data_IF_212275383451
#
_entry.id   IF_212275383451
#
_cell.length_a   1.000
_cell.length_b   1.000
_cell.length_c   1.000
_cell.angle_alpha   90.00
_cell.angle_beta   90.00
_cell.angle_gamma   90.00
#
_symmetry.space_group_name_H-M   'P 1'
#
loop_
_entity.id
_entity.type
_entity.pdbx_description
1 polymer ?
#
# COMPACT_ATOMS: atom_id res chain seq x y z
N UNK A 1 30.06 -4.60 6.91
CA UNK A 1 29.16 -5.58 7.81
C UNK A 1 29.28 -6.70 8.41
N UNK A 2 29.21 -7.01 9.72
CA UNK A 2 29.33 -8.43 9.76
C UNK A 2 28.08 -9.37 9.11
N UNK A 3 28.63 -10.28 8.17
CA UNK A 3 27.42 -11.28 7.88
C UNK A 3 27.43 -12.04 8.90
N UNK A 4 26.01 -12.45 8.87
CA UNK A 4 25.66 -13.63 9.95
C UNK A 4 25.64 -14.91 9.43
N UNK A 5 26.03 -15.38 10.64
CA UNK A 5 26.14 -17.19 10.47
C UNK A 5 25.42 -17.99 10.28
N UNK A 6 25.03 -18.41 9.09
CA UNK A 6 23.98 -19.78 9.13
C UNK A 6 24.54 -21.14 9.82
N UNK A 7 23.29 -21.59 9.76
CA UNK A 7 23.26 -22.99 10.23
C UNK A 7 22.88 -24.00 9.31
N UNK A 8 22.55 -25.15 9.52
CA UNK A 8 22.43 -26.44 8.14
C UNK A 8 23.62 -26.76 7.34
N UNK A 9 23.00 -27.36 5.96
CA UNK A 9 23.80 -28.16 5.51
C UNK A 9 24.61 -27.32 4.68
N UNK A 10 25.49 -27.04 3.85
CA UNK A 10 26.00 -26.02 3.13
C UNK A 10 25.06 -25.80 1.62
N UNK A 11 24.26 -26.35 1.07
CA UNK A 11 22.90 -25.75 0.54
C UNK A 11 22.35 -25.01 1.08
N UNK A 12 21.70 -25.35 2.38
CA UNK A 12 20.85 -24.64 3.02
C UNK A 12 21.10 -23.19 3.47
N UNK A 13 22.65 -23.71 4.56
CA UNK A 13 23.08 -22.13 4.29
C UNK A 13 23.43 -21.26 3.29
N UNK A 14 23.67 -21.49 2.01
CA UNK A 14 23.73 -21.10 0.74
C UNK A 14 22.78 -20.23 0.39
N UNK A 15 21.44 -20.94 0.35
CA UNK A 15 20.13 -20.65 0.31
C UNK A 15 19.84 -19.67 1.34
N UNK A 16 19.97 -19.48 2.74
CA UNK A 16 19.67 -18.89 3.63
C UNK A 16 20.11 -17.57 3.34
N UNK A 17 21.90 -17.25 2.95
CA UNK A 17 22.97 -15.97 2.86
C UNK A 17 22.12 -15.88 1.35
N UNK A 18 21.49 -16.75 0.51
CA UNK A 18 21.05 -15.80 -0.88
C UNK A 18 19.61 -15.23 -0.50
N UNK A 19 18.57 -15.54 0.27
CA UNK A 19 17.49 -15.33 0.93
C UNK A 19 17.80 -13.60 1.08
N UNK A 20 18.61 -13.68 2.47
CA UNK A 20 19.42 -12.78 3.26
C UNK A 20 19.64 -11.64 2.21
N UNK A 21 20.32 -11.95 1.45
CA UNK A 21 20.81 -10.85 1.10
C UNK A 21 19.87 -10.33 -0.44
N UNK A 22 18.68 -10.80 -1.12
CA UNK A 22 17.93 -10.40 -1.61
C UNK A 22 16.77 -9.82 -0.66
N UNK A 23 16.81 -10.33 0.75
CA UNK A 23 16.06 -9.49 1.83
C UNK A 23 16.25 -7.66 1.86
N UNK A 24 17.60 -7.75 2.07
CA UNK A 24 18.76 -6.67 2.27
C UNK A 24 18.66 -6.18 1.35
N UNK A 25 18.84 -6.35 -0.38
CA UNK A 25 18.28 -5.78 -1.49
C UNK A 25 17.31 -4.44 -1.66
N UNK A 26 16.07 -5.22 -1.13
CA UNK A 26 14.85 -4.79 -1.06
C UNK A 26 14.71 -3.87 0.53
N UNK A 27 15.56 -4.42 1.44
CA UNK A 27 15.34 -3.18 2.38
C UNK A 27 16.34 -2.30 2.53
N UNK A 28 16.77 -1.57 1.19
CA UNK A 28 18.10 -0.92 1.18
C UNK A 28 17.99 0.45 1.76
N UNK A 29 16.67 0.90 1.69
CA UNK A 29 15.99 2.04 2.05
C UNK A 29 15.48 2.19 3.46
N UNK A 30 15.47 1.29 3.94
CA UNK A 30 15.06 0.83 5.67
C UNK A 30 15.80 1.25 5.92
N UNK A 31 15.59 1.75 7.56
CA UNK A 31 16.27 1.83 8.61
C UNK A 31 16.80 0.53 8.85
N UNK A 32 18.76 0.55 9.83
CA UNK A 32 19.42 -0.69 10.08
C UNK A 32 18.87 -1.33 10.49
N UNK A 33 17.66 -1.37 11.61
CA UNK A 33 17.33 -2.32 12.77
C UNK A 33 15.84 -2.69 12.01
N UNK A 34 15.16 -1.71 11.19
CA UNK A 34 13.93 -2.00 10.46
C UNK A 34 13.41 -3.44 10.36
N UNK A 35 12.40 -3.65 11.04
CA UNK A 35 11.97 -5.40 9.92
C UNK A 35 12.06 -4.62 8.98
N UNK A 36 12.09 -5.80 7.71
CA UNK A 36 11.97 -6.15 6.30
C UNK A 36 10.83 -7.72 6.38
N UNK A 37 9.98 -7.45 5.73
CA UNK A 37 9.14 -8.57 5.70
C UNK A 37 9.39 -8.56 4.54
N UNK A 38 8.85 -10.29 4.00
CA UNK A 38 8.54 -10.82 3.13
C UNK A 38 8.04 -12.12 3.11
N UNK A 39 6.90 -13.21 2.30
CA UNK A 39 6.14 -13.95 2.48
C UNK A 39 6.77 -15.64 1.47
N UNK A 40 7.10 -16.04 1.90
CA UNK A 40 7.29 -17.45 1.23
C UNK A 40 6.98 -17.63 -0.09
N UNK A 41 5.90 -17.65 -0.16
CA UNK A 41 5.37 -17.59 -1.38
C UNK A 41 6.21 -16.68 -2.79
N UNK A 42 6.49 -15.18 -2.27
CA UNK A 42 7.04 -14.23 -2.92
C UNK A 42 8.64 -14.58 -3.32
N UNK A 43 9.46 -15.31 -2.40
CA UNK A 43 10.66 -15.50 -2.11
C UNK A 43 10.49 -16.95 -3.11
N UNK A 44 9.53 -17.76 -2.77
CA UNK A 44 9.75 -19.21 -3.53
C UNK A 44 9.97 -19.14 -5.06
N UNK A 45 8.56 -17.99 -5.30
CA UNK A 45 8.14 -17.68 -6.96
C UNK A 45 9.89 -16.99 -7.56
N UNK A 46 10.38 -15.79 -7.05
CA UNK A 46 11.69 -15.28 -7.30
C UNK A 46 12.55 -16.55 -7.13
N UNK A 47 12.85 -17.07 -6.24
CA UNK A 47 13.80 -18.19 -6.77
C UNK A 47 13.11 -19.20 -7.79
N UNK A 48 12.34 -19.87 -7.85
CA UNK A 48 11.80 -20.85 -8.73
C UNK A 48 12.44 -20.07 -10.60
N UNK A 49 11.75 -19.11 -11.09
CA UNK A 49 12.26 -18.51 -11.79
C UNK A 49 13.62 -18.28 -12.42
N UNK A 50 14.55 -17.78 -11.22
CA UNK A 50 15.70 -17.26 -11.31
C UNK A 50 16.66 -19.09 -11.80
N UNK A 51 16.28 -20.30 -10.72
CA UNK A 51 17.02 -21.29 -10.85
C UNK A 51 16.29 -22.64 -11.97
N UNK A 52 15.07 -22.15 -12.35
CA UNK A 52 14.40 -22.86 -13.06
C UNK A 52 14.13 -24.03 -12.67
N UNK A 53 13.54 -23.79 -11.27
CA UNK A 53 13.21 -25.08 -10.33
C UNK A 53 11.57 -25.55 -9.87
N UNK A 54 11.75 -26.12 -9.54
CA UNK A 54 9.66 -26.47 -9.53
C UNK A 54 9.84 -25.31 -8.02
N UNK A 55 8.34 -24.89 -8.07
CA UNK A 55 8.01 -23.60 -6.78
C UNK A 55 7.79 -24.32 -5.73
N UNK A 56 7.57 -25.98 -5.76
CA UNK A 56 6.80 -26.39 -4.61
C UNK A 56 7.85 -26.72 -3.70
N UNK A 57 8.52 -27.31 -4.46
CA UNK A 57 10.42 -28.03 -4.18
C UNK A 57 10.95 -26.65 -3.26
N UNK A 58 11.53 -25.73 -3.98
CA UNK A 58 12.04 -24.77 -3.56
C UNK A 58 11.37 -23.71 -2.29
N UNK A 59 10.06 -23.89 -2.48
CA UNK A 59 9.19 -23.55 -1.22
C UNK A 59 9.23 -24.10 0.23
N UNK A 60 9.69 -25.15 0.09
CA UNK A 60 9.48 -26.31 1.24
C UNK A 60 11.61 -26.23 1.68
N UNK A 61 12.42 -25.86 0.60
CA UNK A 61 13.59 -25.94 0.76
C UNK A 61 14.66 -24.58 1.24
N UNK A 62 13.47 -23.56 1.02
CA UNK A 62 13.59 -21.59 1.84
C UNK A 62 12.97 -22.40 3.03
N UNK A 63 11.72 -22.91 3.15
CA UNK A 63 11.14 -23.03 4.82
C UNK A 63 12.08 -23.84 5.76
N UNK A 64 12.65 -24.84 5.11
CA UNK A 64 13.27 -25.77 5.81
C UNK A 64 15.19 -24.81 6.59
N UNK A 65 15.49 -24.32 5.62
CA UNK A 65 16.19 -23.64 5.85
C UNK A 65 15.89 -22.38 6.85
N UNK A 66 15.41 -21.22 6.44
CA UNK A 66 14.99 -20.63 7.14
C UNK A 66 14.74 -20.65 8.70
N UNK A 67 14.10 -21.48 8.78
CA UNK A 67 13.91 -22.57 10.20
C UNK A 67 14.69 -23.03 11.11
N UNK A 68 15.85 -23.39 10.30
CA UNK A 68 17.01 -23.50 10.96
C UNK A 68 17.90 -22.31 11.61
N UNK A 69 17.47 -21.45 10.99
CA UNK A 69 18.09 -20.29 11.68
C UNK A 69 17.09 -18.57 11.85
N UNK A 70 16.40 -19.52 13.37
CA UNK A 70 15.36 -18.63 13.94
C UNK A 70 15.98 -17.98 14.48
N UNK A 71 17.21 -17.38 14.73
CA UNK A 71 18.46 -16.06 14.83
C UNK A 71 18.59 -14.92 14.05
N UNK A 72 17.94 -15.33 13.03
CA UNK A 72 18.17 -14.35 11.99
C UNK A 72 17.16 -13.76 11.20
N UNK A 73 15.64 -14.83 11.10
CA UNK A 73 14.96 -15.11 10.27
C UNK A 73 13.91 -15.26 11.70
N UNK A 74 12.77 -14.31 11.39
CA UNK A 74 11.40 -15.14 12.19
C UNK A 74 10.46 -14.90 11.54
N UNK A 75 9.78 -16.15 11.87
CA UNK A 75 8.72 -17.17 11.24
C UNK A 75 7.08 -16.30 11.73
N UNK A 76 6.24 -15.48 10.82
CA UNK A 76 5.26 -15.60 11.57
C UNK A 76 4.00 -15.84 10.62
N UNK A 77 2.72 -16.10 10.89
CA UNK A 77 1.74 -16.67 10.22
C UNK A 77 0.92 -15.82 10.03
N UNK A 78 0.27 -15.35 9.02
CA UNK A 78 -0.30 -14.02 8.59
C UNK A 78 -1.81 -14.87 7.42
N UNK A 79 -2.74 -14.52 7.54
CA UNK A 79 -3.74 -14.82 6.51
C UNK A 79 -3.09 -15.92 5.38
N UNK A 80 -3.16 -16.84 5.78
CA UNK A 80 -2.91 -18.40 5.61
C UNK A 80 -1.42 -18.48 4.75
N UNK A 81 -0.80 -17.25 4.80
CA UNK A 81 0.74 -17.20 4.13
C UNK A 81 1.70 -17.51 5.15
N UNK A 82 2.88 -17.83 5.02
CA UNK A 82 4.33 -17.71 5.83
C UNK A 82 4.98 -16.50 5.94
N UNK A 83 5.17 -15.66 6.32
CA UNK A 83 5.67 -14.30 6.34
C UNK A 83 7.00 -14.21 7.50
N UNK A 84 8.13 -14.42 6.43
CA UNK A 84 9.67 -14.25 7.00
C UNK A 84 10.07 -12.61 7.18
N UNK A 85 10.42 -12.62 8.48
CA UNK A 85 11.13 -11.31 8.61
C UNK A 85 12.60 -10.76 9.29
N UNK A 86 13.48 -10.13 8.98
CA UNK A 86 14.90 -10.52 9.22
C UNK A 86 15.49 -8.74 8.83
N UNK A 87 16.43 -8.47 9.65
CA UNK A 87 16.84 -6.65 9.36
C UNK A 87 18.06 -6.85 8.49
N UNK A 88 18.36 -5.81 8.35
CA UNK A 88 19.22 -5.25 7.69
C UNK A 88 21.05 -5.84 8.29
N UNK A 89 20.86 -6.11 9.60
CA UNK A 89 21.92 -6.54 10.77
C UNK A 89 21.59 -8.02 11.29
N UNK A 90 20.05 -8.36 10.61
CA UNK A 90 20.36 -9.85 10.98
C UNK A 90 19.76 -10.34 12.27
N UNK A 91 19.07 -9.11 12.75
CA UNK A 91 18.37 -9.08 14.35
C UNK A 91 17.07 -8.41 14.26
N UNK A 92 16.44 -9.34 14.50
CA UNK A 92 15.48 -8.48 14.20
C UNK A 92 14.39 -8.41 15.65
N UNK A 93 14.54 -6.80 16.46
CA UNK A 93 14.01 -6.26 17.11
C UNK A 93 12.60 -5.77 16.41
N UNK A 94 11.79 -6.58 17.08
CA UNK A 94 10.53 -6.41 16.72
C UNK A 94 9.80 -5.20 17.92
N UNK A 95 9.42 -4.30 17.73
CA UNK A 95 8.96 -3.27 18.72
C UNK A 95 7.66 -3.46 18.93
N UNK A 96 7.54 -4.07 19.88
CA UNK A 96 6.00 -4.19 20.35
C UNK A 96 5.62 -2.83 20.01
N UNK A 97 4.45 -2.56 19.67
CA UNK A 97 3.96 -1.76 19.33
C UNK A 97 3.39 -1.19 20.62
N UNK A 98 3.45 -0.81 21.28
CA UNK A 98 2.78 -0.21 22.53
C UNK A 98 1.43 0.51 22.17
N UNK A 99 0.91 -0.37 21.80
CA UNK A 99 -0.73 0.48 21.32
C UNK A 99 -1.40 0.99 22.75
N UNK A 100 -0.89 0.72 23.75
CA UNK A 100 -1.04 1.42 25.02
C UNK A 100 -1.07 3.54 24.78
N UNK A 101 -2.11 3.64 24.26
CA UNK A 101 -2.26 5.01 23.84
C UNK A 101 -1.18 5.81 25.16
N UNK A 102 -0.06 6.11 25.11
CA UNK A 102 0.77 7.15 25.52
C UNK A 102 -0.34 8.25 26.67
N UNK A 103 -1.53 8.37 25.73
CA UNK A 103 -2.28 9.41 26.50
C UNK A 103 -2.72 9.14 27.97
N UNK A 104 -2.65 7.73 28.58
CA UNK A 104 -2.40 7.51 30.02
C UNK A 104 -1.63 7.97 30.72
N UNK A 105 0.12 7.49 29.86
CA UNK A 105 0.70 8.49 30.44
C UNK A 105 1.35 9.98 30.22
N UNK A 106 0.31 10.41 29.48
CA UNK A 106 0.33 11.90 29.67
C UNK A 106 -0.30 12.35 30.47
N UNK A 107 -1.71 11.97 30.74
CA UNK A 107 -2.62 12.42 31.88
C UNK A 107 -1.68 12.01 33.01
N UNK A 108 -0.54 12.76 33.63
CA UNK A 108 -0.48 12.96 34.69
C UNK A 108 -1.40 13.07 35.96
N UNK A 109 -2.06 11.68 36.26
CA UNK A 109 -2.45 12.03 37.31
C UNK A 109 -1.52 12.45 38.78
N UNK A 110 -1.35 13.51 38.83
CA UNK A 110 -0.48 14.30 40.36
C UNK A 110 -0.58 13.02 41.37
N UNK A 111 0.40 12.93 42.10
CA UNK A 111 0.54 12.02 42.95
C UNK A 111 -0.38 12.36 44.02
N UNK A 112 -0.31 13.89 44.17
CA UNK A 112 -1.10 14.24 44.96
C UNK A 112 -2.56 15.44 44.40
N UNK A 113 -4.05 14.86 44.58
CA UNK A 113 -4.35 15.51 43.46
C UNK A 113 -5.14 16.78 44.56
N UNK A 114 -5.26 18.19 43.62
CA UNK A 114 -5.56 19.05 44.79
C UNK A 114 -6.63 18.76 45.47
N UNK A 115 -6.73 18.74 46.76
CA UNK A 115 -7.71 18.63 47.51
C UNK A 115 -9.00 19.72 46.89
N UNK A 116 -9.92 18.47 46.32
CA UNK A 116 -11.32 19.09 45.82
C UNK A 116 -12.60 19.57 46.68
N UNK A 117 -11.87 20.30 48.01
CA UNK A 117 -12.74 21.34 48.97
C UNK A 117 -13.00 22.72 48.65
N UNK A 118 -11.67 22.89 47.62
CA UNK A 118 -11.85 24.60 47.57
C UNK A 118 -11.79 25.16 46.25
N UNK A 119 -12.50 24.23 45.31
CA UNK A 119 -12.72 24.61 44.02
C UNK A 119 -13.63 25.35 43.84
N UNK A 120 -14.93 25.11 45.08
CA UNK A 120 -16.51 26.08 44.94
C UNK A 120 -15.95 27.69 45.12
N UNK A 121 -14.79 27.52 45.48
CA UNK A 121 -14.86 29.20 45.99
C UNK A 121 -13.93 30.33 44.77
N UNK A 122 -13.88 29.59 43.41
CA UNK A 122 -12.95 30.70 42.60
C UNK A 122 -14.32 30.86 41.18
N UNK A 123 -15.32 30.72 41.46
CA UNK A 123 -16.17 31.41 40.16
C UNK A 123 -16.47 33.03 40.49
N UNK A 124 -15.40 33.82 40.64
CA UNK A 124 -15.47 35.34 40.51
C UNK A 124 -15.65 35.27 39.17
N UNK A 125 -16.90 36.19 39.31
CA UNK A 125 -17.85 36.48 38.29
C UNK A 125 -17.22 38.12 37.24
N UNK A 126 -15.51 37.60 36.74
CA UNK A 126 -15.32 38.59 36.31
C UNK A 126 -15.55 38.10 34.83
N UNK A 127 -16.37 37.61 34.01
CA UNK A 127 -16.87 37.96 32.47
C UNK A 127 -15.71 39.44 32.24
N UNK A 128 -14.85 39.56 31.85
CA UNK A 128 -14.94 40.90 31.36
C UNK A 128 -15.42 41.04 30.25
N UNK A 129 -16.29 42.26 30.43
CA UNK A 129 -17.46 42.87 28.89
C UNK A 129 -16.84 42.40 28.13
N UNK A 130 -17.35 41.16 27.21
CA UNK A 130 -17.36 40.96 25.37
C UNK A 130 -17.18 42.33 24.88
N UNK A 131 -15.91 42.64 24.68
CA UNK A 131 -16.03 44.03 23.94
C UNK A 131 -16.81 43.56 22.58
N UNK A 132 -17.46 44.04 22.42
CA UNK A 132 -17.97 44.08 21.00
C UNK A 132 -17.38 43.12 19.77
N UNK A 133 -17.96 41.72 19.78
CA UNK A 133 -17.33 40.91 19.43
C UNK A 133 -17.24 41.06 17.76
N UNK A 134 -16.16 42.04 17.14
CA UNK A 134 -16.57 41.93 15.81
C UNK A 134 -16.53 40.85 15.02
N UNK A 135 -17.54 40.64 13.97
CA UNK A 135 -17.70 39.23 13.78
C UNK A 135 -16.40 39.12 12.98
N UNK A 136 -15.74 38.06 13.28
CA UNK A 136 -15.06 37.02 12.57
C UNK A 136 -15.33 36.80 11.10
N UNK A 137 -15.03 37.71 10.54
CA UNK A 137 -15.22 37.44 8.95
C UNK A 137 -14.43 36.27 8.69
N UNK A 138 -15.20 34.78 8.66
CA UNK A 138 -14.71 33.91 7.79
C UNK A 138 -14.47 34.36 6.73
N UNK A 139 -13.49 33.97 5.76
CA UNK A 139 -13.61 33.86 4.83
C UNK A 139 -14.15 33.89 3.52
N UNK A 140 -14.95 33.82 2.81
CA UNK A 140 -16.00 33.67 2.03
C UNK A 140 -15.36 32.28 1.01
N UNK A 141 -14.40 31.88 1.17
CA UNK A 141 -13.64 30.77 0.65
C UNK A 141 -13.70 29.66 1.44
N UNK A 142 -13.85 29.45 3.07
CA UNK A 142 -14.42 28.56 4.26
C UNK A 142 -16.25 28.61 4.11
N UNK A 143 -17.02 29.40 3.79
CA UNK A 143 -18.26 29.65 3.58
C UNK A 143 -19.13 28.34 2.03
N UNK A 144 -18.18 28.82 1.42
CA UNK A 144 -18.43 28.12 0.10
C UNK A 144 -17.89 26.82 0.35
N UNK A 145 -16.99 25.97 0.84
CA UNK A 145 -16.62 24.92 1.17
C UNK A 145 -16.99 23.84 1.94
N UNK A 146 -18.07 24.78 3.11
CA UNK A 146 -19.11 23.95 3.22
C UNK A 146 -20.30 24.04 2.91
N UNK A 147 -20.48 24.53 2.35
CA UNK A 147 -22.29 24.75 1.74
C UNK A 147 -23.05 25.43 1.97
N UNK A 148 -22.50 26.05 3.21
CA UNK A 148 -23.87 26.92 4.40
C UNK A 148 -24.80 28.26 3.78
N UNK A 149 -24.46 28.40 2.62
CA UNK A 149 -25.25 29.50 1.98
C UNK A 149 -26.88 29.00 2.28
N UNK A 150 -27.28 30.06 3.05
CA UNK A 150 -28.60 29.70 2.95
C UNK A 150 -29.26 30.21 1.25
N UNK A 151 -30.50 29.37 0.70
CA UNK A 151 -30.58 29.24 -0.60
C UNK A 151 -30.05 30.94 -0.74
N UNK A 152 -30.27 31.76 -1.49
CA UNK A 152 -30.32 33.10 -2.13
C UNK A 152 -31.88 33.10 -2.68
N UNK A 153 -33.04 33.67 -1.86
CA UNK A 153 -34.20 33.65 -1.91
C UNK A 153 -34.07 34.68 -3.27
N UNK A 154 -34.85 34.44 -4.32
CA UNK A 154 -35.18 35.46 -5.53
C UNK A 154 -35.42 36.24 -5.32
N UNK A 155 -34.98 37.16 -5.28
CA UNK A 155 -34.93 38.93 -5.34
C UNK A 155 -36.28 39.09 -6.40
N UNK A 156 -37.49 39.40 -5.70
CA UNK A 156 -38.50 40.13 -6.34
C UNK A 156 -37.74 41.16 -7.18
N UNK A 157 -38.80 41.61 -8.56
CA UNK A 157 -37.88 42.48 -9.28
C UNK A 157 -38.70 44.00 -9.02
N UNK A 158 -37.21 44.52 -8.53
CA UNK A 158 -37.24 45.58 -8.15
C UNK A 158 -37.76 46.59 -9.70
N UNK A 159 -38.89 47.43 -9.50
CA UNK A 159 -39.53 48.04 -10.29
C UNK A 159 -38.53 49.68 -10.57
N UNK A 160 -38.55 49.68 -12.09
CA UNK A 160 -37.95 50.36 -12.75
C UNK A 160 -38.84 52.00 -12.19
N UNK A 161 -37.85 53.11 -12.23
CA UNK A 161 -38.23 54.39 -12.64
C UNK A 161 -37.08 54.91 -13.26
N UNK A 162 -37.81 55.99 -14.11
CA UNK A 162 -36.45 56.71 -15.01
C UNK A 162 -35.89 58.15 -14.79
N UNK A 163 -35.00 57.61 -15.19
CA UNK A 163 -34.11 59.18 -16.16
C UNK A 163 -34.11 60.19 -15.78
N UNK A 164 -33.05 61.11 -15.15
CA UNK A 164 -32.82 62.37 -14.97
C UNK A 164 -31.41 62.89 -15.10
N UNK A 165 -30.85 63.19 -16.32
CA UNK A 165 -30.22 64.20 -16.77
C UNK A 165 -28.77 64.65 -16.08
N UNK A 166 -27.51 64.62 -16.89
CA UNK A 166 -26.09 65.04 -16.91
C UNK A 166 -26.12 66.52 -16.39
N UNK A 167 -25.24 67.20 -16.07
CA UNK A 167 -24.22 67.58 -16.87
C UNK A 167 -22.39 67.29 -16.44
N UNK A 168 -21.45 67.68 -17.49
CA UNK A 168 -20.18 67.43 -17.79
C UNK A 168 -19.22 68.43 -16.55
N UNK A 169 -18.07 67.80 -16.92
CA UNK A 169 -16.85 69.19 -16.80
C UNK A 169 -15.69 68.08 -16.44
N UNK A 170 -14.68 67.46 -17.53
CA UNK A 170 -13.58 68.45 -18.37
C UNK A 170 -12.25 68.34 -17.50
N UNK A 171 -10.85 67.84 -17.78
CA UNK A 171 -9.67 67.83 -17.88
C UNK A 171 -8.86 66.57 -17.92
N UNK A 172 -8.27 66.40 -19.57
CA UNK A 172 -6.93 66.90 -20.08
C UNK A 172 -5.69 66.35 -19.03
N UNK A 173 -4.94 65.79 -19.44
CA UNK A 173 -3.42 65.07 -19.51
C UNK A 173 -2.78 64.52 -20.80
N UNK A 174 -2.31 64.41 -21.83
CA UNK A 174 -1.04 64.65 -22.14
C UNK A 174 -0.76 62.54 -22.55
N UNK A 175 -0.78 62.72 -23.52
CA UNK A 175 0.04 61.92 -24.12
C UNK A 175 1.27 62.87 -24.71
N UNK A 176 2.60 61.42 -25.16
CA UNK A 176 3.90 62.27 -25.73
C UNK A 176 4.09 60.88 -27.02
N UNK A 177 4.07 61.60 -28.18
CA UNK A 177 4.77 61.50 -29.48
C UNK A 177 5.80 60.31 -29.20
N UNK A 178 5.62 59.38 -29.86
CA UNK A 178 7.25 58.68 -30.38
C UNK A 178 6.82 58.62 -32.18
N UNK A 179 7.76 59.10 -32.77
CA UNK A 179 8.31 59.06 -34.26
C UNK A 179 8.30 57.18 -34.82
N UNK A 180 8.17 57.20 -36.11
CA UNK A 180 7.67 56.17 -36.65
C UNK A 180 9.17 55.51 -37.06
N UNK A 181 10.01 54.39 -36.64
CA UNK A 181 11.07 53.64 -36.85
C UNK A 181 10.56 52.85 -38.66
N UNK A 182 10.99 52.68 -39.72
CA UNK A 182 10.89 52.24 -40.65
C UNK A 182 11.50 50.46 -40.38
N UNK A 183 11.21 49.46 -40.39
CA UNK A 183 12.23 48.18 -40.68
C UNK A 183 11.34 47.24 -40.94
N UNK A 184 11.93 46.73 -42.36
CA UNK A 184 11.08 45.86 -43.49
C UNK A 184 10.90 44.30 -42.79
N UNK A 185 9.99 43.81 -43.08
CA UNK A 185 9.59 42.18 -43.89
C UNK A 185 10.20 40.91 -43.13
N UNK A 186 9.03 40.41 -42.36
CA UNK A 186 8.91 38.97 -42.52
C UNK A 186 7.70 38.34 -42.28
N UNK A 187 6.61 37.81 -42.98
CA UNK A 187 5.62 37.62 -42.54
C UNK A 187 6.11 36.14 -41.94
N UNK A 188 5.22 35.21 -41.05
CA UNK A 188 4.63 34.06 -41.32
C UNK A 188 3.30 33.63 -40.24
N UNK A 189 2.70 33.19 -41.15
CA UNK A 189 0.97 32.81 -40.60
C UNK A 189 1.04 33.11 -38.79
N UNK A 190 0.01 33.52 -38.24
CA UNK A 190 -0.42 33.65 -36.99
C UNK A 190 -1.50 32.53 -37.48
N UNK A 191 -1.49 31.12 -36.44
CA UNK A 191 -3.09 30.43 -36.00
C UNK A 191 -3.61 31.07 -35.42
N UNK A 192 -5.24 31.35 -35.47
CA UNK A 192 -6.40 31.23 -34.24
C UNK A 192 -5.79 31.82 -33.48
N UNK A 193 -6.67 33.03 -32.43
CA UNK A 193 -6.73 33.22 -31.79
C UNK A 193 -8.22 32.46 -31.15
N UNK A 194 -8.39 31.65 -30.41
CA UNK A 194 -9.12 30.64 -29.78
C UNK A 194 -9.35 31.63 -28.33
N UNK A 195 -11.32 32.13 -28.01
CA UNK A 195 -11.64 32.78 -26.66
C UNK A 195 -11.11 32.35 -25.47
N UNK A 196 -10.85 32.93 -24.93
CA UNK A 196 -10.47 32.97 -23.53
C UNK A 196 -11.60 33.58 -22.57
N UNK A 197 -12.57 31.64 -22.40
CA UNK A 197 -13.93 32.41 -21.35
C UNK A 197 -13.62 31.04 -20.54
N UNK A 198 -13.45 30.98 -19.36
CA UNK A 198 -13.76 30.25 -18.56
C UNK A 198 -12.76 28.87 -18.83
N UNK A 199 -11.88 29.40 -17.51
CA UNK A 199 -11.03 28.78 -16.26
C UNK A 199 -11.71 28.54 -14.83
N UNK A 200 -12.71 27.70 -14.77
CA UNK A 200 -12.58 27.69 -13.16
C UNK A 200 -11.83 26.70 -13.21
N UNK A 201 -10.98 26.70 -11.54
CA UNK A 201 -10.11 26.09 -10.95
C UNK A 201 -10.84 25.05 -10.13
N UNK A 202 -11.31 24.02 -10.52
CA UNK A 202 -11.39 22.19 -9.88
C UNK A 202 -10.49 22.29 -8.58
N UNK A 203 -10.51 22.23 -7.71
CA UNK A 203 -9.68 21.88 -6.39
C UNK A 203 -10.00 20.44 -6.61
N UNK A 204 -9.13 19.80 -7.12
CA UNK A 204 -8.43 17.94 -6.60
C UNK A 204 -8.03 17.72 -5.07
N UNK A 205 -8.56 17.06 -4.88
CA UNK A 205 -7.79 17.01 -3.22
C UNK A 205 -6.02 16.42 -3.39
N UNK A 206 -5.94 17.22 -2.39
CA UNK A 206 -4.53 17.24 -2.43
C UNK A 206 -3.62 15.58 -1.70
N UNK A 207 -4.21 14.97 -2.61
CA UNK A 207 -3.53 13.21 -2.38
C UNK A 207 -2.10 13.36 -3.25
N UNK A 208 -1.26 13.40 -2.47
CA UNK A 208 0.72 13.39 -2.87
C UNK A 208 0.02 12.05 -3.94
N UNK A 209 0.83 13.19 -5.02
CA UNK A 209 0.85 11.92 -6.72
C UNK A 209 1.52 10.45 -6.30
N UNK A 210 2.67 10.60 -5.31
CA UNK A 210 3.68 9.69 -4.92
C UNK A 210 2.64 8.37 -3.86
N UNK A 211 1.45 9.03 -3.58
CA UNK A 211 0.60 7.91 -2.83
C UNK A 211 0.21 7.09 -3.94
N UNK A 212 -0.67 7.80 -5.10
CA UNK A 212 -1.79 7.29 -5.86
C UNK A 212 -0.66 6.30 -7.21
N UNK A 213 0.63 6.97 -7.02
CA UNK A 213 1.32 5.86 -8.09
C UNK A 213 1.79 4.59 -7.11
N UNK A 214 1.89 4.53 -5.72
CA UNK A 214 2.00 3.15 -4.72
C UNK A 214 0.90 2.55 -5.40
N UNK A 215 -0.34 2.70 -5.42
CA UNK A 215 -1.87 2.16 -5.33
C UNK A 215 -1.82 1.58 -7.01
N UNK A 216 -1.59 2.37 -7.79
CA UNK A 216 -1.85 2.10 -9.29
C UNK A 216 -0.51 0.56 -9.79
N UNK A 217 0.64 0.68 -9.10
CA UNK A 217 1.70 -0.37 -8.79
C UNK A 217 0.86 -1.15 -8.74
N UNK A 218 0.29 -1.39 -7.61
CA UNK A 218 -0.20 -2.87 -6.76
C UNK A 218 -1.26 -3.25 -7.76
N UNK A 219 -2.28 -2.67 -8.23
CA UNK A 219 -3.40 -3.08 -8.99
C UNK A 219 -2.88 -3.22 -10.51
N UNK A 220 -2.00 -3.16 -11.22
CA UNK A 220 -1.55 -3.68 -12.61
C UNK A 220 -1.02 -4.84 -12.60
N UNK A 221 -0.50 -5.23 -10.87
CA UNK A 221 0.12 -7.23 -11.32
C UNK A 221 -0.55 -7.92 -10.81
N UNK A 222 -2.09 -7.31 -10.35
CA UNK A 222 -3.17 -8.11 -9.93
C UNK A 222 -4.27 -8.32 -11.33
N UNK A 223 -4.20 -7.93 -12.28
CA UNK A 223 -4.65 -8.42 -13.68
C UNK A 223 -4.08 -8.92 -14.76
N UNK A 224 -2.58 -9.29 -14.31
CA UNK A 224 -1.75 -10.22 -15.40
C UNK A 224 -2.49 -11.26 -14.90
N UNK A 225 -2.84 -12.11 -13.94
CA UNK A 225 -2.99 -12.93 -13.58
C UNK A 225 -4.19 -14.13 -14.06
N UNK A 226 -4.97 -13.24 -14.49
CA UNK A 226 -6.72 -13.67 -15.11
C UNK A 226 -6.61 -14.34 -16.73
N UNK A 227 -5.68 -13.83 -17.72
CA UNK A 227 -5.92 -14.70 -18.77
C UNK A 227 -5.22 -15.69 -18.95
N UNK A 228 -4.99 -16.42 -18.21
CA UNK A 228 -4.63 -17.66 -18.84
C UNK A 228 -5.05 -18.67 -18.45
N UNK A 229 -6.15 -19.22 -18.26
CA UNK A 229 -7.06 -20.13 -17.80
C UNK A 229 -8.42 -20.60 -18.35
N UNK A 230 -9.12 -19.66 -19.42
CA UNK A 230 -10.31 -19.59 -20.24
C UNK A 230 -10.52 -19.97 -21.37
N UNK A 231 -9.47 -20.67 -21.88
CA UNK A 231 -9.33 -20.88 -23.49
C UNK A 231 -8.29 -22.49 -23.27
N UNK A 232 -8.54 -23.73 -23.34
CA UNK A 232 -8.64 -24.64 -23.98
C UNK A 232 -9.64 -25.77 -23.27
N UNK A 233 -11.09 -25.78 -23.29
CA UNK A 233 -12.37 -27.14 -23.89
C UNK A 233 -13.09 -27.50 -24.63
N UNK A 234 -12.80 -27.28 -26.09
CA UNK A 234 -13.39 -28.21 -26.91
C UNK A 234 -12.85 -28.60 -27.66
N UNK A 235 -11.84 -29.69 -27.57
CA UNK A 235 -11.94 -30.54 -28.45
C UNK A 235 -12.52 -31.91 -28.66
N UNK A 236 -12.96 -32.11 -30.06
CA UNK A 236 -13.90 -33.86 -29.97
C UNK A 236 -13.19 -34.74 -29.72
N UNK A 237 -13.80 -35.60 -29.16
CA UNK A 237 -12.61 -37.14 -28.91
C UNK A 237 -12.14 -37.82 -30.16
N UNK A 238 -10.97 -38.46 -30.17
CA UNK A 238 -10.29 -39.24 -31.22
C UNK A 238 -11.16 -40.34 -31.63
N UNK A 239 -11.37 -40.62 -32.78
CA UNK A 239 -12.29 -41.64 -33.45
C UNK A 239 -11.19 -43.37 -33.02
N UNK A 240 -11.42 -43.91 -32.60
CA UNK A 240 -10.79 -45.32 -32.50
C UNK A 240 -10.44 -45.92 -34.33
N UNK A 241 -9.03 -46.05 -34.17
CA UNK A 241 -8.11 -46.64 -35.66
C UNK A 241 -7.01 -46.52 -35.16
N UNK A 242 -6.13 -47.29 -34.23
CA UNK A 242 -4.97 -47.69 -34.26
C UNK A 242 -5.27 -49.38 -35.21
N UNK A 243 -4.54 -49.34 -36.54
CA UNK A 243 -4.11 -49.93 -37.44
C UNK A 243 -2.83 -50.74 -36.72
N UNK A 244 -3.02 -51.93 -36.98
CA UNK A 244 -1.74 -53.32 -36.35
C UNK A 244 -0.33 -52.68 -37.46
N UNK A 245 0.97 -52.37 -36.50
CA UNK A 245 1.97 -52.23 -37.04
C UNK A 245 2.82 -52.78 -36.44
N UNK A 246 3.56 -54.03 -37.44
CA UNK A 246 4.34 -55.25 -37.35
C UNK A 246 5.61 -54.18 -36.27
N UNK A 247 5.86 -54.80 -35.46
CA UNK A 247 7.62 -55.24 -34.69
C UNK A 247 8.56 -55.58 -35.46
N UNK A 248 9.58 -54.44 -35.59
CA UNK A 248 10.33 -55.05 -36.52
C UNK A 248 11.75 -55.85 -35.84
N UNK A 249 12.23 -56.73 -35.50
CA UNK A 249 12.42 -58.09 -34.27
C UNK A 249 14.16 -57.95 -34.88
N UNK A 250 15.18 -57.77 -33.65
CA UNK A 250 16.24 -58.28 -34.03
C UNK A 250 17.60 -57.14 -34.25
N UNK A 251 18.27 -56.47 -33.26
CA UNK A 251 20.02 -56.54 -33.15
C UNK A 251 20.36 -56.19 -31.84
N UNK A 252 20.63 -57.45 -31.20
CA UNK A 252 21.62 -57.50 -30.88
C UNK A 252 22.98 -56.60 -30.05
N UNK A 253 23.48 -57.34 -28.94
CA UNK A 253 24.06 -56.70 -27.59
C UNK A 253 25.68 -56.17 -27.94
N UNK A 254 25.97 -54.97 -27.09
CA UNK A 254 27.23 -54.57 -27.33
C UNK A 254 27.86 -54.99 -25.68
N UNK A 255 28.75 -55.27 -26.04
CA UNK A 255 29.86 -55.62 -24.87
C UNK A 255 31.10 -55.04 -24.37
N UNK A 256 30.53 -54.77 -22.88
CA UNK A 256 31.91 -54.79 -21.81
C UNK A 256 32.62 -53.46 -22.34
N UNK A 257 33.08 -52.43 -21.03
CA UNK A 257 34.83 -51.92 -20.72
C UNK A 257 34.50 -52.00 -19.36
N UNK A 258 34.82 -53.11 -18.61
CA UNK A 258 35.50 -53.38 -17.63
C UNK A 258 37.03 -51.85 -17.90
N UNK A 259 37.38 -51.10 -16.40
CA UNK A 259 38.28 -50.72 -16.10
C UNK A 259 38.13 -51.01 -14.33
N UNK A 260 39.09 -51.53 -13.84
CA UNK A 260 39.04 -51.74 -13.03
C UNK A 260 40.79 -50.94 -12.51
N UNK A 261 40.82 -50.36 -11.24
CA UNK A 261 41.85 -49.72 -10.47
C UNK A 261 41.38 -49.43 -9.09
N UNK A 262 41.20 -50.59 -8.13
CA UNK A 262 42.40 -50.97 -7.27
C UNK A 262 43.22 -49.57 -6.82
N UNK A 263 42.93 -49.00 -5.91
CA UNK A 263 43.58 -48.58 -4.62
C UNK A 263 42.86 -48.79 -3.50
N UNK A 264 43.42 -48.85 -2.60
CA UNK A 264 42.86 -49.88 -1.24
C UNK A 264 44.71 -49.92 -0.23
N UNK A 265 44.73 -50.09 0.86
CA UNK A 265 44.17 -48.65 1.32
C UNK A 265 44.76 -48.30 2.90
N UNK A 266 45.25 -47.01 3.12
CA UNK A 266 45.78 -46.68 4.44
C UNK A 266 45.92 -46.02 4.98
N UNK A 267 44.76 -46.64 6.14
CA UNK A 267 44.57 -45.97 7.65
C UNK A 267 44.95 -44.63 8.03
N UNK A 268 43.58 -44.08 8.70
CA UNK A 268 43.93 -43.01 10.00
C UNK A 268 42.60 -44.05 10.80
N UNK A 269 42.67 -44.20 12.41
CA UNK A 269 42.30 -44.40 13.59
C UNK A 269 40.39 -44.24 13.62
N UNK A 270 40.32 -46.00 13.96
CA UNK A 270 39.36 -45.58 14.60
C UNK A 270 38.75 -45.06 16.10
N UNK A 271 38.22 -44.31 16.60
CA UNK A 271 37.73 -43.61 17.65
C UNK A 271 36.39 -44.47 17.96
N UNK A 272 36.27 -45.03 19.26
CA UNK A 272 35.10 -45.23 20.12
C UNK A 272 33.70 -44.88 20.20
N UNK A 273 32.74 -45.41 20.30
CA UNK A 273 31.83 -44.47 20.49
C UNK A 273 31.25 -44.49 21.98
N UNK A 274 31.73 -43.56 22.57
CA UNK A 274 31.37 -43.33 24.31
C UNK A 274 29.71 -43.34 24.25
N UNK A 275 29.33 -44.33 24.97
CA UNK A 275 27.75 -44.18 25.42
C UNK A 275 28.27 -43.75 26.53
N UNK A 276 27.46 -42.37 26.75
CA UNK A 276 27.56 -42.04 28.22
C UNK A 276 25.82 -41.77 28.49
N UNK A 277 25.24 -42.62 28.85
CA UNK A 277 24.09 -43.06 29.96
C UNK A 277 24.07 -42.02 31.56
N UNK A 278 23.84 -40.91 31.46
CA UNK A 278 23.62 -40.21 32.72
C UNK A 278 22.26 -38.89 32.58
N UNK A 279 21.37 -39.34 32.70
CA UNK A 279 20.77 -38.62 33.80
C UNK A 279 19.96 -37.39 34.13
N UNK A 280 19.31 -36.70 34.15
CA UNK A 280 18.47 -35.79 34.72
C UNK A 280 17.35 -35.28 33.53
N UNK A 281 16.05 -35.75 33.73
CA UNK A 281 15.18 -36.01 34.56
C UNK A 281 15.27 -34.64 35.59
N UNK A 282 14.69 -33.36 34.74
CA UNK A 282 13.71 -32.17 35.31
C UNK A 282 13.63 -31.34 34.20
N UNK A 283 12.30 -31.36 34.21
CA UNK A 283 11.49 -30.05 33.25
C UNK A 283 10.28 -30.25 33.15
N UNK A 284 9.13 -31.71 33.83
CA UNK A 284 8.51 -31.66 33.76
C UNK A 284 7.37 -30.91 35.29
N UNK A 285 7.21 -29.71 34.64
CA UNK A 285 6.72 -28.96 36.46
C UNK A 285 6.43 -27.38 35.60
N UNK A 286 5.84 -26.76 34.87
CA UNK A 286 5.26 -25.82 34.88
C UNK A 286 3.65 -25.70 34.61
N UNK A 287 2.87 -25.23 35.64
CA UNK A 287 1.99 -24.88 35.18
C UNK A 287 0.68 -25.12 34.60
N UNK A 288 0.28 -26.29 35.49
CA UNK A 288 -1.94 -26.54 35.07
C UNK A 288 -2.17 -25.02 36.19
N UNK A 289 -2.52 -24.09 35.35
CA UNK A 289 -3.79 -22.81 36.30
C UNK A 289 -4.84 -23.69 36.17
N UNK A 290 -4.95 -24.39 37.20
CA UNK A 290 -6.43 -24.63 37.08
C UNK A 290 -7.12 -23.38 38.14
N UNK A 291 -8.69 -23.18 37.48
CA UNK A 291 -9.51 -22.67 38.19
C UNK A 291 -9.84 -22.16 39.81
N UNK A 292 -9.11 -21.09 40.15
CA UNK A 292 -9.47 -20.42 41.13
C UNK A 292 -10.72 -19.42 40.98
N UNK A 293 -12.27 -19.57 40.17
CA UNK A 293 -13.23 -19.11 40.60
C UNK A 293 -13.41 -18.69 41.89
N UNK A 294 -13.03 -17.63 42.17
CA UNK A 294 -13.22 -16.68 43.72
C UNK A 294 -14.83 -16.54 43.30
N UNK A 295 -15.61 -17.41 44.35
CA UNK A 295 -17.07 -17.68 45.06
C UNK A 295 -17.25 -16.40 45.27
N UNK A 296 -17.92 -15.61 44.95
CA UNK A 296 -18.27 -14.69 45.87
C UNK A 296 -19.60 -14.77 46.48
N UNK A 297 -19.36 -14.37 47.77
CA UNK A 297 -20.77 -14.97 48.51
C UNK A 297 -21.95 -14.49 48.48
N UNK A 298 -22.98 -15.00 48.38
CA UNK A 298 -24.20 -14.22 48.03
C UNK A 298 -25.01 -13.79 49.41
N UNK A 299 -24.59 -12.39 48.95
CA UNK A 299 -25.40 -10.85 49.96
C UNK A 299 -26.64 -10.98 49.88
N UNK A 300 -27.40 -11.56 50.72
CA UNK A 300 -28.48 -11.59 51.26
C UNK A 300 -29.32 -10.18 51.38
N UNK A 301 -30.68 -10.80 51.08
CA UNK A 301 -31.71 -10.02 51.27
C UNK A 301 -31.86 -8.67 51.32
N UNK A 302 -32.48 -8.49 50.01
CA UNK A 302 -33.26 -6.56 50.10
C UNK A 302 -34.48 -6.56 49.60
N UNK A 303 -35.68 -6.58 50.31
CA UNK A 303 -36.87 -6.52 50.31
C UNK A 303 -37.38 -5.40 49.59
N UNK A 304 -37.80 -5.09 48.49
CA UNK A 304 -38.97 -4.25 47.85
C UNK A 304 -39.43 -4.61 47.29
N UNK A 305 -40.82 -4.77 46.72
CA UNK A 305 -41.08 -4.88 45.18
C UNK A 305 -41.95 -3.44 45.23
N UNK A 306 -40.92 -3.26 43.93
CA UNK A 306 -42.04 -2.35 42.90
C UNK A 306 -41.87 -2.52 41.57
N UNK A 307 -42.99 -2.37 41.43
CA UNK A 307 -44.02 -3.05 40.24
C UNK A 307 -43.10 -2.01 38.96
N UNK A 308 -41.73 -2.72 38.82
CA UNK A 308 -41.57 -2.31 37.22
C UNK A 308 -42.42 -1.96 36.47
N UNK A 309 -43.19 -0.84 36.01
CA UNK A 309 -43.89 -0.55 35.06
C UNK A 309 -42.85 -0.85 33.38
N UNK A 310 -43.49 -1.68 32.75
CA UNK A 310 -42.94 -2.30 31.23
C UNK A 310 -42.34 -1.16 30.99
N UNK A 311 -41.17 -1.14 30.49
CA UNK A 311 -40.14 -0.22 29.75
C UNK A 311 -41.47 -0.29 28.29
N UNK A 312 -41.34 1.26 27.80
CA UNK A 312 -42.03 1.29 26.29
C UNK A 312 -41.00 1.17 25.45
N UNK A 313 -42.19 -0.27 24.70
CA UNK A 313 -40.91 -0.85 23.03
C UNK A 313 -40.58 0.86 22.18
N UNK A 314 -39.12 0.01 22.41
CA UNK A 314 -38.11 1.61 21.61
C UNK A 314 -38.63 1.21 20.19
N UNK A 315 -39.21 2.67 20.45
CA UNK A 315 -39.75 3.02 19.15
C UNK A 315 -38.71 2.25 17.41
N UNK A 316 -39.21 1.88 16.52
CA UNK A 316 -38.25 1.44 15.15
C UNK A 316 -37.33 2.37 14.94
N UNK A 317 -36.19 1.87 15.03
CA UNK A 317 -35.49 2.65 14.51
C UNK A 317 -35.53 3.24 12.90
N UNK A 318 -35.10 4.70 12.58
CA UNK A 318 -35.75 5.11 11.50
C UNK A 318 -34.75 4.47 10.36
N UNK A 319 -35.62 4.19 9.30
CA UNK A 319 -34.80 3.38 8.19
C UNK A 319 -33.53 4.37 7.98
N UNK A 320 -32.33 3.59 7.26
CA UNK A 320 -31.18 4.46 7.28
C UNK A 320 -32.05 5.00 5.86
N UNK A 321 -31.00 6.47 6.16
CA UNK A 321 -31.33 7.15 4.82
C UNK A 321 -30.36 6.52 3.38
N UNK A 322 -30.78 6.95 2.54
CA UNK A 322 -29.58 6.70 1.19
C UNK A 322 -28.76 7.19 1.50
N UNK A 323 -27.08 6.50 1.07
CA UNK A 323 -26.45 7.42 0.76
C UNK A 323 -26.28 8.12 -0.03
N UNK A 324 -25.63 9.42 -0.23
CA UNK A 324 -25.43 10.23 -1.27
C UNK A 324 -24.84 9.45 -2.62
N UNK A 325 -24.89 9.17 -3.85
CA UNK A 325 -24.11 8.56 -4.67
C UNK A 325 -22.99 10.07 -5.06
N UNK A 326 -21.72 8.97 -5.14
CA UNK A 326 -20.61 9.90 -5.60
C UNK A 326 -20.29 9.50 -6.95
N UNK A 327 -20.38 10.88 -7.88
CA UNK A 327 -19.85 10.91 -8.89
C UNK A 327 -18.46 11.28 -9.16
N UNK A 328 -17.60 11.17 -9.97
CA UNK A 328 -15.95 11.86 -10.03
C UNK A 328 -16.45 12.05 -11.96
N UNK A 329 -16.23 12.94 -12.17
CA UNK A 329 -16.07 13.24 -13.91
C UNK A 329 -14.47 13.70 -14.25
N UNK A 330 -13.91 12.48 -14.74
CA UNK A 330 -13.19 12.37 -15.64
C UNK A 330 -12.51 13.39 -16.72
N UNK A 331 -13.63 13.23 -17.66
CA UNK A 331 -13.85 13.93 -19.31
C UNK A 331 -15.07 14.32 -18.98
N UNK A 332 -15.56 15.32 -19.83
CA UNK A 332 -16.35 16.10 -20.26
C UNK A 332 -17.76 14.76 -20.29
N UNK A 333 -17.69 13.84 -20.93
CA UNK A 333 -18.59 12.34 -21.32
C UNK A 333 -18.23 11.64 -20.40
N UNK A 334 -17.37 11.29 -19.73
CA UNK A 334 -17.03 10.32 -18.21
C UNK A 334 -17.35 10.90 -17.04
N UNK A 335 -18.35 10.25 -16.34
CA UNK A 335 -19.01 10.34 -15.06
C UNK A 335 -18.98 8.70 -15.04
N UNK A 336 -17.97 8.53 -13.33
CA UNK A 336 -17.81 7.17 -12.94
C UNK A 336 -18.20 7.24 -11.62
N UNK A 337 -18.82 6.48 -10.70
CA UNK A 337 -19.38 6.11 -9.51
C UNK A 337 -18.56 5.38 -9.15
N UNK A 338 -18.06 6.24 -7.77
CA UNK A 338 -16.98 5.52 -6.94
C UNK A 338 -17.55 4.80 -5.46
N UNK A 339 -19.00 4.58 -5.94
CA UNK A 339 -19.79 3.67 -5.42
C UNK A 339 -19.50 2.18 -5.56
N UNK A 340 -19.40 1.71 -6.96
CA UNK A 340 -19.50 0.77 -7.32
C UNK A 340 -18.12 0.16 -6.85
N UNK A 341 -17.47 -1.40 -6.98
CA UNK A 341 -16.66 -1.99 -6.57
C UNK A 341 -15.54 -1.57 -7.81
N UNK A 342 -14.13 -1.66 -7.34
CA UNK A 342 -12.87 -1.47 -8.81
C UNK A 342 -12.96 -2.13 -9.51
N UNK A 343 -13.35 -3.68 -8.99
CA UNK A 343 -13.58 -4.53 -10.48
C UNK A 343 -14.48 -4.16 -11.88
N UNK A 344 -15.82 -3.96 -10.78
CA UNK A 344 -16.82 -3.49 -12.30
C UNK A 344 -16.58 -1.96 -12.92
N UNK A 345 -15.60 -1.57 -11.84
CA UNK A 345 -15.03 0.01 -12.70
C UNK A 345 -14.13 -0.49 -14.01
N UNK A 346 -13.13 -1.46 -13.44
CA UNK A 346 -12.11 -1.47 -14.50
C UNK A 346 -12.53 -2.06 -15.64
N UNK A 347 -13.62 -3.46 -15.55
CA UNK A 347 -14.52 -3.56 -16.00
C UNK A 347 -15.58 -2.88 -17.28
N UNK A 348 -16.01 -1.84 -16.62
CA UNK A 348 -17.12 -1.18 -17.58
C UNK A 348 -15.77 -0.32 -18.26
N UNK A 349 -14.73 0.06 -17.55
CA UNK A 349 -14.17 1.90 -18.14
C UNK A 349 -12.47 1.38 -18.21
N UNK A 350 -12.20 0.33 -17.89
CA UNK A 350 -10.84 0.34 -17.72
C UNK A 350 -10.10 0.70 -18.93
N UNK A 351 -10.11 0.21 -20.52
CA UNK A 351 -10.04 0.92 -21.36
C UNK A 351 -9.62 2.55 -21.71
N UNK A 352 -10.79 3.20 -21.07
CA UNK A 352 -11.12 4.54 -21.68
C UNK A 352 -10.06 4.55 -20.40
N UNK A 353 -10.43 4.41 -19.34
CA UNK A 353 -9.26 5.33 -18.30
C UNK A 353 -7.52 5.22 -18.72
N UNK A 354 -7.15 3.88 -18.98
CA UNK A 354 -5.75 3.71 -19.59
C UNK A 354 -5.68 4.24 -20.74
N UNK A 355 -6.54 4.82 -21.83
CA UNK A 355 -6.15 5.64 -22.74
C UNK A 355 -5.97 7.17 -22.32
N UNK A 356 -7.49 7.82 -21.38
CA UNK A 356 -7.06 8.83 -20.95
C UNK A 356 -5.90 9.38 -20.08
N UNK A 357 -5.69 8.39 -19.23
CA UNK A 357 -4.22 8.27 -19.18
C UNK A 357 -3.35 8.92 -19.83
N UNK A 358 -3.19 7.59 -20.39
CA UNK A 358 -1.47 8.09 -21.32
C UNK A 358 -2.20 9.30 -21.88
N UNK A 359 -2.78 9.79 -22.52
CA UNK A 359 -3.30 10.88 -23.14
C UNK A 359 -2.54 12.45 -22.07
N UNK A 360 -3.19 11.99 -21.22
CA UNK A 360 -2.88 13.17 -20.25
C UNK A 360 -1.65 13.07 -19.91
N UNK A 361 -0.88 11.84 -19.56
CA UNK A 361 0.92 11.52 -19.50
C UNK A 361 1.34 12.47 -20.74
N UNK A 362 1.52 11.86 -21.79
CA UNK A 362 1.93 12.64 -23.23
C UNK A 362 0.96 14.20 -23.36
N UNK A 363 0.72 14.42 -22.83
CA UNK A 363 0.30 16.31 -22.36
C UNK A 363 0.69 16.84 -21.13
N UNK A 364 1.19 15.84 -20.16
CA UNK A 364 1.87 16.34 -19.38
C UNK A 364 3.56 17.65 -19.79
N UNK A 365 4.06 18.74 -19.53
CA UNK A 365 4.39 20.04 -19.70
C UNK A 365 5.71 19.74 -19.01
N UNK A 366 5.64 19.52 -17.50
CA UNK A 366 6.59 18.47 -16.51
C UNK A 366 6.95 17.66 -17.05
N UNK A 367 6.71 16.78 -17.64
CA UNK A 367 7.29 15.21 -18.13
C UNK A 367 7.56 14.62 -17.26
N UNK A 368 7.03 14.69 -15.61
CA UNK A 368 7.03 14.30 -14.49
C UNK A 368 7.09 12.16 -14.45
N UNK A 369 6.07 11.91 -15.44
CA UNK A 369 5.95 10.36 -15.48
C UNK A 369 6.28 10.48 -17.30
N UNK A 370 7.72 8.73 -17.05
CA UNK A 370 8.34 8.66 -18.44
C UNK A 370 7.33 7.30 -18.77
N UNK A 371 7.03 7.43 -20.24
CA UNK A 371 6.69 5.92 -20.36
C UNK A 371 7.52 5.44 -21.59
N UNK A 372 7.42 3.63 -20.77
CA UNK A 372 8.20 2.30 -21.29
C UNK A 372 7.48 1.77 -21.54
N UNK A 373 6.77 1.46 -23.13
CA UNK A 373 5.72 0.35 -23.18
C UNK A 373 4.77 0.34 -22.18
N UNK A 374 4.28 -0.64 -21.70
CA UNK A 374 3.20 -0.57 -20.67
C UNK A 374 3.53 -0.29 -18.97
N UNK A 375 4.28 0.23 -19.10
CA UNK A 375 5.22 0.66 -17.78
C UNK A 375 5.05 2.31 -17.62
N UNK A 376 5.11 2.80 -16.03
CA UNK A 376 4.71 4.18 -16.16
C UNK A 376 5.98 4.60 -14.98
N UNK A 377 6.85 5.35 -15.50
CA UNK A 377 8.05 5.48 -14.09
C UNK A 377 7.99 7.09 -14.43
N UNK A 378 8.38 7.53 -13.15
CA UNK A 378 8.55 8.83 -12.44
C UNK A 378 9.95 9.22 -12.95
N UNK A 379 10.29 10.60 -13.59
CA UNK A 379 11.41 10.83 -13.71
C UNK A 379 12.62 10.58 -12.82
N UNK A 380 12.20 11.10 -11.25
CA UNK A 380 13.48 10.74 -10.71
C UNK A 380 13.91 9.13 -10.27
N UNK A 381 13.16 8.72 -10.84
CA UNK A 381 13.76 7.13 -11.16
C UNK A 381 14.81 6.88 -12.04
N UNK A 382 14.64 7.32 -13.09
CA UNK A 382 15.33 7.38 -15.03
C UNK A 382 16.28 7.98 -14.16
N UNK A 383 17.26 8.74 -13.65
CA UNK A 383 18.42 9.87 -13.03
C UNK A 383 19.18 8.52 -12.99
N UNK A 384 18.79 7.32 -12.52
CA UNK A 384 19.49 6.15 -11.86
C UNK A 384 19.86 5.12 -12.61
N UNK A 385 19.14 4.82 -13.85
CA UNK A 385 18.66 4.28 -15.10
C UNK A 385 20.23 4.46 -15.94
N UNK A 386 20.42 5.43 -16.16
CA UNK A 386 21.60 5.90 -17.08
C UNK A 386 22.98 5.36 -16.64
N UNK A 387 22.96 5.34 -15.18
CA UNK A 387 24.07 4.68 -14.73
C UNK A 387 24.68 3.46 -14.33
N UNK A 388 22.68 2.83 -14.01
CA UNK A 388 23.56 0.91 -14.83
C UNK A 388 23.75 0.57 -15.51
N UNK A 389 23.16 1.32 -16.84
CA UNK A 389 23.90 0.65 -18.31
C UNK A 389 25.30 1.15 -18.26
N UNK A 390 25.83 2.57 -17.98
CA UNK A 390 26.99 2.73 -18.20
C UNK A 390 28.05 1.95 -17.57
N UNK A 391 27.95 1.18 -16.41
CA UNK A 391 28.77 0.68 -15.22
C UNK A 391 28.90 -0.70 -16.16
N UNK A 392 27.97 -1.03 -16.57
CA UNK A 392 28.54 -2.61 -17.41
C UNK A 392 29.81 -3.07 -18.28
N UNK A 393 31.07 -3.37 -17.96
CA UNK A 393 31.38 -3.69 -18.99
C UNK A 393 31.19 -3.82 -20.11
N UNK A 394 31.58 -3.73 -21.04
CA UNK A 394 30.82 -4.35 -22.35
C UNK A 394 31.31 -5.51 -23.25
N UNK A 395 30.51 -6.67 -22.52
CA UNK A 395 31.42 -8.13 -22.58
C UNK A 395 30.31 -8.06 -23.68
N UNK A 396 30.91 -8.28 -25.25
CA UNK A 396 29.91 -8.68 -25.96
C UNK A 396 29.92 -9.56 -26.64
N UNK A 397 28.50 -10.09 -26.90
CA UNK A 397 27.25 -10.93 -26.99
C UNK A 397 27.61 -10.87 -28.45
#
# INVERSE_FOLDING_TARGET
MSVPTFQGTEEQQQLAAEVFQLMIMQGAFFAKDAPIKQSLSNLADFLSQQHQRDYDAVAQEIDAALQLNADVFRRELRDQDVIYMTSRTGIVIIHGEDNSHMFKNRLYEPEHPLPVEDISVVISTSRPALTTVEPVYISDYWQDQADLFPVHQPQEPSKELPDEAAPTDTSADTMPEIEPMDVPTSVPDEPDQIDQAEQEYVIVADMSVDALINEIAILTDQIETIDADVVMSDAPPPDEAYEDVPLPKGAAPVETSDVAAVVDPDGIAAAEPVTDTATTDALDELVTIAAEHEAIPPTSDAPYGAEIEPEPEPEPEPEPEPLPEAFVQITDDLRININQPAETLLETHGDVLIATLFEHIDQDPLRRIVRFGRMLYPESAMVNLGKMISGGSATTF
#
